data_IF_695531171708
#
_entry.id   IF_695531171708
#
_cell.length_a   1.000
_cell.length_b   1.000
_cell.length_c   1.000
_cell.angle_alpha   90.00
_cell.angle_beta   90.00
_cell.angle_gamma   90.00
#
_symmetry.space_group_name_H-M   'P 1'
#
loop_
_entity.id
_entity.type
_entity.pdbx_description
1 polymer ?
#
# COMPACT_ATOMS: atom_id res chain seq x y z
N UNK A 1 0.82 32.11 41.78
CA UNK A 1 1.70 31.63 41.57
C UNK A 1 1.80 30.38 40.56
N UNK A 2 2.90 30.34 39.68
CA UNK A 2 2.91 28.91 38.78
C UNK A 2 3.10 27.74 39.23
N UNK A 3 2.59 26.75 39.26
CA UNK A 3 3.67 25.45 38.07
C UNK A 3 2.26 24.78 37.14
N UNK A 4 2.93 24.66 35.83
CA UNK A 4 2.33 24.02 35.04
C UNK A 4 2.60 22.60 35.11
N UNK A 5 1.98 21.16 35.00
CA UNK A 5 2.64 20.23 34.82
C UNK A 5 2.76 20.26 33.68
N UNK A 6 4.37 19.47 33.13
CA UNK A 6 4.61 19.12 32.07
C UNK A 6 4.19 17.76 31.89
N UNK A 7 3.72 17.75 31.21
CA UNK A 7 3.61 16.02 30.47
C UNK A 7 4.72 15.88 29.37
N UNK A 8 5.56 15.49 29.39
CA UNK A 8 7.05 14.59 29.13
C UNK A 8 6.30 13.99 27.71
N UNK A 9 6.44 14.51 26.31
CA UNK A 9 6.29 13.68 25.28
C UNK A 9 6.97 12.76 25.28
N UNK A 10 6.17 11.61 25.19
CA UNK A 10 7.31 10.36 25.08
C UNK A 10 7.56 10.35 23.48
N UNK A 11 9.03 10.63 22.80
CA UNK A 11 9.58 10.14 21.65
C UNK A 11 9.83 8.95 21.76
N UNK A 12 8.90 7.72 21.68
CA UNK A 12 9.86 6.30 21.28
C UNK A 12 9.75 6.20 19.96
N UNK A 13 11.31 6.69 19.21
CA UNK A 13 11.59 6.66 17.94
C UNK A 13 12.21 4.87 18.15
N UNK A 14 11.36 3.96 18.16
CA UNK A 14 11.88 2.64 17.77
C UNK A 14 12.01 2.21 16.36
N UNK A 15 13.40 2.84 15.75
CA UNK A 15 13.81 2.53 14.18
C UNK A 15 14.03 0.95 14.38
N UNK A 16 13.01 0.14 14.00
CA UNK A 16 13.58 -1.39 12.74
C UNK A 16 14.23 -0.74 11.89
N UNK A 17 15.44 -1.37 12.23
CA UNK A 17 16.11 -1.44 10.34
C UNK A 17 15.19 -2.43 9.73
N UNK A 18 14.95 -2.11 8.96
CA UNK A 18 13.88 -2.55 7.73
C UNK A 18 14.64 -2.65 6.68
N UNK A 19 14.74 -4.07 6.21
CA UNK A 19 15.39 -4.33 4.82
C UNK A 19 15.43 -3.78 3.97
N UNK A 20 16.10 -3.22 3.04
CA UNK A 20 16.11 -2.54 1.96
C UNK A 20 15.33 -3.19 1.04
N UNK A 21 13.87 -2.92 0.75
CA UNK A 21 12.76 -3.37 0.17
C UNK A 21 13.30 -3.29 -1.28
N UNK A 22 13.25 -4.34 -2.05
CA UNK A 22 13.40 -3.60 -3.69
C UNK A 22 12.37 -3.44 -4.41
N UNK A 23 12.56 -2.40 -5.57
CA UNK A 23 12.20 -1.61 -6.68
C UNK A 23 11.34 -2.25 -7.44
N UNK A 24 9.89 -1.98 -7.29
CA UNK A 24 9.09 -3.47 -8.26
C UNK A 24 9.16 -2.77 -9.93
N UNK A 25 9.99 -1.75 -9.81
CA UNK A 25 10.14 -1.05 -11.36
C UNK A 25 11.53 -0.40 -11.24
N UNK A 26 12.13 -0.66 -12.63
CA UNK A 26 13.49 0.28 -12.67
C UNK A 26 13.22 1.79 -12.43
N UNK A 27 14.17 2.35 -11.58
CA UNK A 27 14.29 4.06 -11.01
C UNK A 27 12.98 4.25 -10.00
N UNK A 28 12.32 2.75 -9.60
CA UNK A 28 11.79 3.50 -8.56
C UNK A 28 12.59 3.17 -7.43
N UNK A 29 12.06 4.00 -6.05
CA UNK A 29 12.64 3.36 -4.96
C UNK A 29 11.51 2.84 -4.06
N UNK A 30 11.43 1.50 -3.38
CA UNK A 30 10.81 1.24 -2.50
C UNK A 30 11.40 1.69 -0.74
N UNK A 31 10.31 1.99 -0.16
CA UNK A 31 10.13 2.13 1.05
C UNK A 31 8.95 1.74 2.07
N UNK A 32 9.21 1.49 3.84
CA UNK A 32 8.50 0.86 4.55
C UNK A 32 7.23 1.63 4.20
N UNK A 33 5.87 1.04 4.29
CA UNK A 33 4.50 2.23 4.67
C UNK A 33 4.88 2.89 5.97
N UNK A 34 4.78 4.20 5.67
CA UNK A 34 4.00 4.94 6.21
C UNK A 34 2.28 5.50 6.79
N UNK A 35 1.64 5.61 7.49
CA UNK A 35 0.44 5.93 7.96
C UNK A 35 0.50 7.28 8.48
N UNK A 36 -0.05 8.57 8.24
CA UNK A 36 0.05 9.85 8.82
C UNK A 36 -1.47 9.96 9.03
N UNK A 37 -1.88 10.15 10.49
CA UNK A 37 -3.35 10.35 11.09
C UNK A 37 -3.23 12.13 11.97
N UNK A 38 -4.41 12.43 12.53
CA UNK A 38 -4.62 13.49 12.86
C UNK A 38 -4.83 13.13 14.57
N UNK A 39 -4.90 13.16 15.24
CA UNK A 39 -4.43 13.33 16.66
C UNK A 39 -5.78 14.16 16.86
N UNK A 40 -7.23 14.08 17.21
CA UNK A 40 -8.23 14.44 17.47
C UNK A 40 -8.39 15.49 18.74
N UNK A 41 -7.42 15.58 19.66
CA UNK A 41 -6.71 16.17 20.83
C UNK A 41 -6.47 17.43 20.70
N UNK A 42 -5.69 17.54 20.19
CA UNK A 42 -4.62 18.86 19.71
C UNK A 42 -4.81 18.83 18.05
N UNK A 43 -4.97 18.35 17.72
CA UNK A 43 -5.01 18.34 15.59
C UNK A 43 -3.40 18.23 15.24
N UNK A 44 -2.69 17.38 16.33
CA UNK A 44 -1.25 17.26 15.81
C UNK A 44 -1.22 16.11 14.61
N UNK A 45 0.27 16.04 14.15
CA UNK A 45 0.09 14.69 12.60
C UNK A 45 0.77 13.73 13.56
N UNK A 46 0.28 12.62 13.38
CA UNK A 46 0.83 11.59 13.71
C UNK A 46 0.96 10.51 12.90
N UNK A 47 2.67 10.18 12.85
CA UNK A 47 3.41 9.52 11.66
C UNK A 47 3.67 8.11 12.23
N UNK A 48 3.06 6.51 11.71
CA UNK A 48 3.12 5.39 12.13
C UNK A 48 3.82 4.83 10.88
N UNK A 49 4.87 4.13 11.22
CA UNK A 49 5.78 3.12 10.01
C UNK A 49 6.35 1.83 10.40
N UNK A 50 6.24 1.22 9.54
CA UNK A 50 6.67 -0.46 9.26
C UNK A 50 5.73 -1.78 8.21
N UNK A 51 5.85 -2.40 8.79
CA UNK A 51 5.16 -3.36 7.98
C UNK A 51 3.89 -3.15 8.48
N UNK A 52 2.86 -3.72 7.56
CA UNK A 52 1.33 -3.61 7.70
C UNK A 52 0.72 -4.32 8.93
N UNK A 53 1.59 -5.23 9.77
CA UNK A 53 1.11 -6.16 10.91
C UNK A 53 2.17 -4.60 11.99
N UNK A 54 3.38 -4.20 11.92
CA UNK A 54 3.47 -3.45 13.44
C UNK A 54 2.62 -2.20 13.31
N UNK A 55 2.05 -1.04 12.05
CA UNK A 55 1.31 -0.14 11.28
C UNK A 55 -0.01 -0.55 12.25
N UNK A 56 -0.62 -2.07 12.35
CA UNK A 56 -1.89 -2.46 12.68
C UNK A 56 -2.11 -2.05 14.19
N UNK A 57 -1.07 -2.67 14.75
CA UNK A 57 -0.49 -2.40 15.93
C UNK A 57 -0.63 -1.18 16.65
N UNK A 58 0.24 -0.55 16.69
CA UNK A 58 0.14 0.95 16.72
C UNK A 58 -1.39 2.00 16.29
N UNK A 59 -1.47 1.67 15.21
CA UNK A 59 -2.98 2.29 14.93
C UNK A 59 -3.73 1.39 16.15
N UNK A 60 -3.79 0.67 16.25
CA UNK A 60 -4.96 -0.26 17.01
C UNK A 60 -4.75 0.12 18.99
N UNK A 61 -3.88 0.53 18.80
CA UNK A 61 -3.16 1.31 20.31
C UNK A 61 -3.65 2.30 20.40
N UNK A 62 -3.71 3.62 19.43
CA UNK A 62 -4.52 4.73 19.24
C UNK A 62 -6.10 4.91 18.95
N UNK A 63 -6.38 3.39 18.67
CA UNK A 63 -7.83 3.82 18.63
C UNK A 63 -8.16 4.71 17.81
N UNK A 64 -9.62 5.79 18.55
CA UNK A 64 -10.51 6.49 18.17
C UNK A 64 -10.02 8.00 18.24
N UNK A 65 -8.43 8.25 18.85
CA UNK A 65 -7.77 9.30 19.67
C UNK A 65 -7.06 10.15 18.39
N UNK A 66 -7.04 9.24 16.86
CA UNK A 66 -6.45 9.74 15.79
C UNK A 66 -7.97 9.71 14.51
N UNK A 67 -7.94 10.75 13.61
CA UNK A 67 -8.54 10.46 12.71
C UNK A 67 -7.70 10.14 11.45
N UNK A 68 -8.07 8.96 10.41
CA UNK A 68 -7.64 8.64 9.38
C UNK A 68 -8.31 8.83 7.95
N UNK A 69 -8.19 9.34 6.96
CA UNK A 69 -8.70 10.11 5.62
C UNK A 69 -8.57 9.02 4.89
N UNK A 70 -9.70 8.65 4.20
CA UNK A 70 -9.77 7.98 2.76
C UNK A 70 -10.25 8.71 1.64
N UNK A 71 -9.73 8.59 0.39
CA UNK A 71 -10.38 8.63 -0.73
C UNK A 71 -10.24 7.72 -2.20
N UNK A 72 -11.04 8.30 -3.19
CA UNK A 72 -11.54 7.03 -4.24
C UNK A 72 -11.68 7.40 -5.69
N UNK A 73 -10.90 7.32 -6.66
CA UNK A 73 -11.48 7.51 -7.80
C UNK A 73 -11.42 6.51 -9.35
N UNK A 74 -11.74 6.58 -10.33
CA UNK A 74 -12.21 6.21 -11.36
C UNK A 74 -10.59 6.01 -11.90
N UNK A 75 -10.43 4.72 -13.09
CA UNK A 75 -9.05 4.46 -13.28
C UNK A 75 -9.16 4.68 -15.07
N UNK A 76 -7.75 4.84 -15.62
CA UNK A 76 -7.61 4.81 -17.08
C UNK A 76 -6.35 4.00 -17.66
N UNK A 77 -6.21 3.00 -18.16
CA UNK A 77 -5.04 2.60 -19.18
C UNK A 77 -4.18 2.04 -18.18
N UNK A 78 -4.61 0.47 -18.58
CA UNK A 78 -3.62 -0.57 -18.33
C UNK A 78 -2.86 -1.32 -19.24
N UNK A 79 -1.41 -1.47 -18.51
CA UNK A 79 -0.27 -2.04 -19.52
C UNK A 79 0.01 -3.41 -18.99
N UNK A 80 -0.13 -4.67 -19.63
CA UNK A 80 0.42 -5.59 -19.73
C UNK A 80 1.60 -5.90 -19.66
N UNK A 81 2.15 -7.32 -18.66
CA UNK A 81 3.71 -7.68 -19.33
C UNK A 81 4.60 -6.85 -18.47
N UNK A 82 4.05 -6.19 -17.51
CA UNK A 82 5.05 -4.69 -16.38
C UNK A 82 4.86 -4.84 -15.27
N UNK A 83 5.94 -5.28 -14.58
CA UNK A 83 5.96 -4.96 -13.07
C UNK A 83 6.55 -5.92 -12.17
N UNK A 84 7.16 -6.09 -11.47
CA UNK A 84 8.01 -6.81 -10.55
C UNK A 84 9.01 -7.65 -10.92
N UNK A 85 9.25 -9.25 -10.85
CA UNK A 85 10.02 -10.11 -11.43
C UNK A 85 9.69 -10.51 -12.82
N UNK A 86 7.77 -10.33 -12.81
CA UNK A 86 7.63 -11.39 -13.72
C UNK A 86 6.40 -11.62 -13.34
N UNK A 87 5.43 -12.73 -13.85
CA UNK A 87 4.29 -13.03 -13.82
C UNK A 87 3.93 -13.99 -12.79
N UNK A 88 2.80 -13.50 -12.42
CA UNK A 88 2.29 -14.12 -11.42
C UNK A 88 0.73 -15.34 -11.49
N UNK A 89 0.55 -16.36 -10.52
CA UNK A 89 -0.33 -17.30 -10.68
C UNK A 89 -1.75 -16.88 -10.67
N UNK A 90 -2.60 -17.25 -11.18
CA UNK A 90 -4.00 -16.66 -10.77
C UNK A 90 -4.91 -16.89 -9.65
N UNK A 91 -4.79 -18.22 -9.24
CA UNK A 91 -4.96 -18.78 -7.70
C UNK A 91 -4.38 -17.92 -6.83
N UNK A 92 -2.87 -17.68 -6.19
CA UNK A 92 -2.21 -16.83 -5.46
C UNK A 92 -2.69 -15.28 -5.53
N UNK A 93 -2.79 -14.39 -6.77
CA UNK A 93 -3.27 -13.63 -7.42
C UNK A 93 -4.50 -13.22 -6.44
N UNK A 94 -5.59 -13.91 -6.70
CA UNK A 94 -7.01 -13.85 -6.17
C UNK A 94 -7.75 -14.00 -4.89
N UNK A 95 -5.98 -15.26 -3.63
CA UNK A 95 -5.92 -14.47 -2.80
C UNK A 95 -5.73 -13.28 -2.40
N UNK A 96 -5.19 -12.38 -3.09
CA UNK A 96 -4.41 -11.31 -2.45
C UNK A 96 -5.73 -10.18 -2.87
N UNK A 97 -6.32 -10.18 -4.06
CA UNK A 97 -7.91 -10.07 -4.40
C UNK A 97 -8.51 -10.00 -2.98
N UNK A 98 -8.71 -11.35 -2.33
CA UNK A 98 -9.63 -11.15 -1.19
C UNK A 98 -9.19 -10.82 0.19
N UNK A 99 -7.86 -10.81 -0.21
CA UNK A 99 -7.59 -10.21 1.19
C UNK A 99 -7.88 -8.50 1.06
N UNK A 100 -7.42 -7.78 0.06
CA UNK A 100 -7.99 -6.78 0.02
C UNK A 100 -9.23 -6.04 0.00
N UNK A 101 -10.01 -6.91 -0.95
CA UNK A 101 -11.64 -6.75 -0.32
C UNK A 101 -12.01 -6.96 0.76
N UNK A 102 -11.78 -7.51 1.85
CA UNK A 102 -11.95 -7.60 3.49
C UNK A 102 -10.76 -6.97 3.86
N UNK A 103 -10.32 -6.20 3.61
CA UNK A 103 -9.23 -5.11 4.47
C UNK A 103 -10.29 -3.94 4.84
N UNK A 104 -10.08 -3.62 6.06
CA UNK A 104 -11.12 -2.40 6.54
C UNK A 104 -10.63 -0.82 7.36
N UNK A 105 -9.03 -1.06 6.86
CA UNK A 105 -8.59 0.03 7.00
C UNK A 105 -7.78 0.80 5.16
N UNK A 106 -6.98 1.57 4.94
CA UNK A 106 -6.82 2.03 4.09
C UNK A 106 -5.35 2.14 3.36
N UNK A 107 -5.12 1.79 2.56
CA UNK A 107 -4.19 1.13 1.42
C UNK A 107 -3.41 2.60 1.68
N UNK A 108 -1.89 2.71 1.75
CA UNK A 108 -1.35 3.91 1.69
C UNK A 108 0.14 4.01 1.05
N UNK A 109 0.52 5.01 -0.02
CA UNK A 109 1.43 5.08 -0.24
C UNK A 109 2.46 6.59 -0.02
N UNK A 110 3.71 6.41 0.46
CA UNK A 110 4.22 7.32 0.80
C UNK A 110 4.83 9.02 -0.34
N UNK A 111 4.70 9.55 -0.17
CA UNK A 111 4.63 11.06 -1.29
C UNK A 111 5.98 10.48 -2.13
N UNK A 112 5.22 10.39 -3.52
CA UNK A 112 6.40 10.19 -4.47
C UNK A 112 6.58 11.28 -5.22
N UNK A 113 7.58 11.60 -6.68
CA UNK A 113 6.59 10.36 -7.14
C UNK A 113 7.65 9.21 -7.35
N UNK A 114 6.85 7.98 -8.08
CA UNK A 114 7.49 7.06 -7.95
C UNK A 114 7.94 5.92 -6.83
N UNK A 115 7.20 6.15 -5.61
CA UNK A 115 7.12 5.25 -4.74
C UNK A 115 6.32 4.53 -4.50
N UNK A 116 6.18 3.22 -3.97
CA UNK A 116 5.28 1.89 -4.38
C UNK A 116 5.60 1.26 -2.73
N UNK A 117 3.96 1.48 -2.70
CA UNK A 117 4.03 0.35 -1.32
C UNK A 117 3.18 -0.99 -1.28
N UNK A 118 4.10 -2.26 -1.16
CA UNK A 118 3.36 -3.35 -1.26
C UNK A 118 2.11 -3.80 -0.06
N UNK A 119 1.20 -3.74 -0.93
CA UNK A 119 -0.01 -3.69 -0.28
C UNK A 119 -0.40 -4.96 -0.34
N UNK A 120 -0.10 -6.13 -0.76
CA UNK A 120 -0.29 -7.37 -0.79
C UNK A 120 0.73 -8.15 -1.06
N UNK A 121 1.14 -9.67 -0.84
CA UNK A 121 1.99 -10.79 -0.88
C UNK A 121 1.80 -11.88 -0.54
N UNK A 122 1.24 -12.89 -1.33
CA UNK A 122 0.97 -14.08 -1.46
C UNK A 122 1.81 -15.17 -2.41
N UNK A 123 2.54 -15.68 -1.91
CA UNK A 123 2.86 -17.10 -2.77
C UNK A 123 3.78 -16.62 -4.16
N UNK A 124 4.33 -15.79 -3.78
CA UNK A 124 5.31 -14.46 -4.76
C UNK A 124 4.20 -13.81 -5.86
N UNK A 125 2.79 -13.77 -5.27
CA UNK A 125 2.36 -12.83 -5.98
C UNK A 125 1.85 -11.75 -5.32
N UNK A 126 2.65 -10.61 -5.81
CA UNK A 126 2.55 -9.07 -5.06
C UNK A 126 1.62 -8.37 -5.66
N UNK A 127 1.10 -7.44 -5.05
CA UNK A 127 0.36 -6.38 -5.14
C UNK A 127 0.88 -5.06 -4.88
N UNK A 128 1.22 -4.30 -5.78
CA UNK A 128 1.79 -2.96 -5.15
C UNK A 128 0.62 -1.65 -5.74
N UNK A 129 0.53 -0.76 -4.31
CA UNK A 129 -0.01 0.69 -4.61
C UNK A 129 1.20 1.49 -4.71
N UNK A 130 1.59 2.68 -5.96
CA UNK A 130 2.61 3.34 -6.70
C UNK A 130 2.06 4.45 -7.01
N UNK A 131 2.78 5.91 -5.83
CA UNK A 131 2.17 7.29 -5.74
C UNK A 131 3.08 8.05 -6.89
N UNK A 132 2.36 8.95 -7.61
CA UNK A 132 3.30 9.61 -8.48
C UNK A 132 2.86 11.07 -7.87
N UNK A 133 2.51 11.42 -7.08
CA UNK A 133 1.82 12.61 -6.47
C UNK A 133 3.01 12.75 -5.68
N UNK A 134 2.89 14.24 -5.15
CA UNK A 134 4.39 14.97 -4.24
C UNK A 134 3.55 14.50 -2.80
N UNK A 135 2.45 13.96 -2.61
CA UNK A 135 1.77 14.09 -1.82
C UNK A 135 1.66 12.50 -1.13
N UNK A 136 1.46 11.99 0.37
CA UNK A 136 0.99 10.65 0.27
C UNK A 136 -0.23 9.86 -0.27
N UNK A 137 -0.60 9.12 -0.41
CA UNK A 137 -2.38 8.72 -0.73
C UNK A 137 -2.45 7.96 -0.15
N UNK A 138 -3.81 7.30 -0.10
CA UNK A 138 -4.58 6.77 0.87
C UNK A 138 -5.84 6.70 0.38
N UNK A 139 -6.16 5.08 0.12
CA UNK A 139 -7.33 4.70 -0.63
C UNK A 139 -8.06 3.51 -0.28
N UNK A 140 -9.22 3.19 -0.17
CA UNK A 140 -9.66 1.58 0.43
C UNK A 140 -9.07 0.81 -0.76
N UNK A 141 -8.52 -0.49 0.53
CA UNK A 141 -7.80 -1.49 -0.21
C UNK A 141 -8.94 -1.93 -1.12
N UNK A 142 -10.44 -2.35 -0.89
CA UNK A 142 -11.02 -2.80 -1.38
C UNK A 142 -11.33 -2.22 -2.88
N UNK A 143 -11.23 -0.73 -3.23
CA UNK A 143 -11.21 0.33 -4.30
C UNK A 143 -9.96 -0.43 -4.79
N UNK A 144 -8.67 -0.40 -4.63
CA UNK A 144 -7.56 -1.00 -4.99
C UNK A 144 -7.82 -2.58 -5.68
N UNK A 145 -8.39 -3.09 -4.84
CA UNK A 145 -8.27 -4.32 -5.46
C UNK A 145 -9.40 -4.56 -6.87
N UNK A 146 -10.29 -3.23 -7.43
CA UNK A 146 -10.96 -3.44 -8.73
C UNK A 146 -10.00 -3.34 -9.72
N UNK A 147 -8.80 -2.34 -9.06
CA UNK A 147 -7.81 -2.33 -10.22
C UNK A 147 -7.00 -3.35 -10.38
N UNK A 148 -6.79 -5.02 -9.72
CA UNK A 148 -6.36 -5.66 -9.49
C UNK A 148 -7.07 -7.04 -10.45
N UNK A 149 -8.53 -7.19 -9.84
CA UNK A 149 -9.38 -7.70 -10.93
C UNK A 149 -8.83 -7.46 -12.28
N UNK A 150 -9.26 -5.64 -12.90
CA UNK A 150 -9.19 -5.40 -14.18
C UNK A 150 -7.98 -6.11 -15.14
N UNK A 151 -6.84 -5.75 -13.81
CA UNK A 151 -5.33 -6.48 -14.19
C UNK A 151 -5.27 -7.82 -14.59
N UNK A 152 -5.92 -8.61 -13.78
CA UNK A 152 -6.26 -9.97 -14.24
C UNK A 152 -6.98 -10.44 -15.17
N UNK A 153 -8.03 -9.77 -15.66
CA UNK A 153 -9.11 -9.82 -16.73
C UNK A 153 -8.06 -9.51 -18.20
N UNK A 154 -7.49 -8.18 -17.79
CA UNK A 154 -6.78 -7.88 -19.44
C UNK A 154 -5.41 -8.41 -19.91
N UNK A 155 -4.90 -8.59 -18.60
CA UNK A 155 -2.84 -8.88 -18.60
C UNK A 155 -2.98 -10.25 -18.26
N UNK A 156 -3.54 -11.49 -18.95
CA UNK A 156 -3.73 -12.52 -18.56
C UNK A 156 -2.97 -13.49 -19.59
N UNK A 157 -2.53 -14.71 -19.27
CA UNK A 157 -2.09 -15.51 -20.50
C UNK A 157 -2.33 -17.28 -19.71
N UNK A 158 -3.32 -17.82 -20.70
CA UNK A 158 -3.50 -18.97 -20.42
C UNK A 158 -2.17 -20.20 -20.40
N UNK A 159 -1.63 -21.02 -19.48
CA UNK A 159 -0.08 -21.92 -19.58
C UNK A 159 -0.98 -23.39 -18.88
N UNK A 160 -1.75 -24.09 -19.89
CA UNK A 160 -1.81 -25.35 -19.29
C UNK A 160 -3.25 -25.20 -18.66
N UNK A 161 -3.63 -25.20 -17.17
CA UNK A 161 -4.35 -25.08 -16.40
C UNK A 161 -4.11 -23.65 -15.62
N UNK A 162 -3.00 -23.23 -15.59
CA UNK A 162 -2.76 -22.17 -14.95
C UNK A 162 -3.08 -20.59 -16.07
N UNK A 163 -3.53 -19.54 -15.25
CA UNK A 163 -3.45 -18.50 -15.23
C UNK A 163 -2.20 -17.55 -14.79
N UNK A 164 -1.51 -17.40 -15.79
CA UNK A 164 -0.35 -15.93 -15.45
C UNK A 164 -0.65 -14.66 -16.18
N UNK A 165 -0.74 -14.02 -15.03
CA UNK A 165 -0.92 -12.29 -15.15
C UNK A 165 0.52 -11.49 -14.74
N UNK A 166 0.14 -10.42 -15.30
CA UNK A 166 1.53 -9.70 -14.89
C UNK A 166 0.73 -7.96 -15.49
N UNK A 167 0.79 -6.92 -14.95
CA UNK A 167 0.82 -5.51 -15.50
C UNK A 167 0.42 -4.38 -14.21
N UNK A 168 0.15 -3.37 -14.62
CA UNK A 168 -0.29 -2.36 -14.13
C UNK A 168 -1.75 -1.16 -14.31
N UNK A 169 -2.60 -0.39 -13.55
CA UNK A 169 -3.37 0.01 -14.00
C UNK A 169 -3.07 1.34 -13.21
N UNK A 170 -3.58 2.52 -14.28
CA UNK A 170 -3.20 3.93 -13.87
C UNK A 170 -4.90 4.45 -13.04
N UNK A 171 -4.43 5.10 -12.23
CA UNK A 171 -5.35 6.46 -12.19
C UNK A 171 -5.50 7.59 -11.96
N UNK A 172 -6.63 8.27 -12.54
CA UNK A 172 -6.57 9.47 -13.13
C UNK A 172 -5.86 10.71 -11.82
N UNK A 173 -6.18 10.12 -10.33
CA UNK A 173 -5.36 10.93 -9.88
C UNK A 173 -3.95 11.00 -9.62
N UNK A 174 -2.80 10.46 -10.35
CA UNK A 174 -1.84 9.86 -10.08
C UNK A 174 -0.90 8.84 -9.48
N UNK A 175 -1.58 7.80 -9.08
CA UNK A 175 -1.33 6.59 -8.82
C UNK A 175 -1.41 5.39 -9.53
N UNK A 176 -1.29 4.29 -9.39
CA UNK A 176 -1.17 3.19 -10.48
C UNK A 176 -0.95 1.59 -9.53
N UNK A 177 -1.99 0.49 -9.83
CA UNK A 177 -1.62 -0.39 -9.45
C UNK A 177 -1.08 -0.96 -10.07
N UNK A 178 -0.14 -2.08 -9.62
CA UNK A 178 1.29 -2.77 -10.07
C UNK A 178 0.46 -4.41 -9.64
N UNK A 179 0.71 -5.63 -10.84
CA UNK A 179 1.31 -6.81 -10.26
C UNK A 179 2.08 -7.33 -11.20
N UNK A 180 2.57 -8.71 -9.95
CA UNK A 180 3.97 -8.69 -10.45
C UNK A 180 4.64 -9.73 -9.54
N UNK A 181 5.34 -10.73 -10.03
CA UNK A 181 6.34 -11.41 -9.17
C UNK A 181 7.12 -11.12 -8.23
N UNK A 182 7.13 -11.23 -6.86
CA UNK A 182 8.10 -10.67 -5.40
C UNK A 182 8.19 -11.91 -4.75
N UNK A 183 9.06 -11.79 -3.60
CA UNK A 183 9.48 -12.56 -2.99
C UNK A 183 9.01 -12.45 -1.58
N UNK A 184 7.70 -13.23 -1.44
CA UNK A 184 6.95 -13.28 -0.02
C UNK A 184 7.58 -14.16 0.65
#
# INVERSE_FOLDING_TARGET
MKFPSLILGVLMAAATLAGALRSPLDGYTAVPMRQTGINNTDGTTVVVSGTVQEIRAEMDAMGSSVNWTMTSDSDEDIFCWVGGSGKVEGGPLQDGINYLKKHDRPCTADPGPRVCARISCSWNSAIWLCNDTPNGISHACADLATYVEDIREECHVGVGRELLIQGQQFDTENFNVLVGKDNC
#
